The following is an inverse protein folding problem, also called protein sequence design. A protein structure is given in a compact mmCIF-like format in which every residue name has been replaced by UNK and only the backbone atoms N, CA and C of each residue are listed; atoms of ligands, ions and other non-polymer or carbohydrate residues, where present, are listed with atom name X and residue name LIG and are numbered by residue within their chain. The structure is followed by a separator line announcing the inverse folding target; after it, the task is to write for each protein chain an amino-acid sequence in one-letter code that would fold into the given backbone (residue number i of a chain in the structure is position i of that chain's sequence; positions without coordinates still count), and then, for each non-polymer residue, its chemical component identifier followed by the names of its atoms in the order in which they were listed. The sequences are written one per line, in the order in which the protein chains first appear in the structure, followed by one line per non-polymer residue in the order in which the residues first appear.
data_IF_435538599057
#
_entry.id   IF_435538599057
#
_cell.length_a   1.000
_cell.length_b   1.000
_cell.length_c   1.000
_cell.angle_alpha   90.00
_cell.angle_beta   90.00
_cell.angle_gamma   90.00
#
_symmetry.space_group_name_H-M   'P 1'
#
loop_
_entity.id
_entity.type
_entity.pdbx_description
1 polymer ?
#
# COMPACT_ATOMS: atom_id res chain seq x y z
N UNK A 1 -3.90 -14.08 5.86
CA UNK A 1 -2.58 -13.21 6.43
C UNK A 1 -1.54 -14.10 5.71
N UNK A 2 -0.43 -13.51 5.43
CA UNK A 2 0.93 -13.85 4.80
C UNK A 2 1.95 -13.88 5.84
N UNK A 3 2.70 -14.75 6.23
CA UNK A 3 3.76 -15.28 7.35
C UNK A 3 4.55 -14.88 5.86
N UNK A 4 6.31 -14.18 6.87
CA UNK A 4 7.20 -14.03 5.87
C UNK A 4 8.13 -14.83 6.41
N UNK A 5 9.44 -15.93 5.27
CA UNK A 5 10.56 -16.33 5.99
C UNK A 5 12.20 -15.40 6.24
N UNK A 6 12.88 -15.48 5.94
CA UNK A 6 14.28 -14.18 6.05
C UNK A 6 14.48 -13.62 4.43
N UNK A 7 13.81 -14.97 3.99
CA UNK A 7 14.21 -14.55 1.93
C UNK A 7 12.74 -13.82 1.48
N UNK A 8 13.22 -13.04 0.26
CA UNK A 8 11.92 -12.35 0.00
C UNK A 8 10.96 -13.23 -1.16
N UNK A 9 11.45 -14.92 -0.97
CA UNK A 9 10.28 -15.68 -1.85
C UNK A 9 9.82 -16.80 -0.67
N UNK A 10 10.23 -16.78 0.66
CA UNK A 10 9.72 -17.41 1.94
C UNK A 10 8.22 -16.22 2.10
N UNK A 11 7.39 -17.06 1.36
CA UNK A 11 5.74 -16.21 2.17
C UNK A 11 4.81 -17.71 1.96
N UNK A 12 4.46 -17.73 3.07
CA UNK A 12 3.52 -19.02 3.72
C UNK A 12 1.94 -18.08 3.74
N UNK A 13 0.81 -18.53 2.52
CA UNK A 13 -0.80 -17.64 3.05
C UNK A 13 -0.97 -18.42 4.01
N UNK A 14 -2.10 -18.15 5.25
CA UNK A 14 -2.54 -18.33 6.14
C UNK A 14 -3.26 -18.10 6.58
N UNK A 15 -4.41 -18.66 7.18
CA UNK A 15 -5.38 -18.15 8.31
C UNK A 15 -5.28 -17.93 9.63
N UNK A 16 -5.37 -16.71 10.17
CA UNK A 16 -5.56 -16.79 12.17
C UNK A 16 -7.19 -16.25 12.59
N UNK A 17 -6.95 -17.17 13.49
CA UNK A 17 -8.41 -16.52 14.33
C UNK A 17 -8.30 -15.14 14.78
N UNK A 18 -9.02 -14.20 14.79
CA UNK A 18 -8.79 -12.60 15.83
C UNK A 18 -8.55 -12.71 16.79
N UNK A 19 -9.12 -13.74 17.69
CA UNK A 19 -8.86 -14.05 18.78
C UNK A 19 -7.03 -14.20 19.37
N UNK A 20 -6.34 -14.65 17.91
CA UNK A 20 -5.03 -14.80 18.72
C UNK A 20 -3.86 -13.84 17.56
N UNK A 21 -5.40 -12.45 18.05
CA UNK A 21 -4.43 -11.66 17.26
C UNK A 21 -3.73 -10.86 18.13
N UNK A 22 -2.27 -10.82 19.23
CA UNK A 22 -2.28 -9.98 20.02
C UNK A 22 -1.64 -8.34 19.64
N UNK A 23 -1.53 -8.82 18.41
CA UNK A 23 -1.17 -6.63 17.98
C UNK A 23 -1.84 -6.34 16.35
N UNK A 24 -2.63 -5.95 16.40
CA UNK A 24 -2.56 -5.10 15.11
C UNK A 24 -1.89 -4.08 14.76
N UNK A 25 -0.97 -3.84 13.94
CA UNK A 25 -0.56 -2.18 13.69
C UNK A 25 -1.26 -2.31 12.05
N UNK A 26 -1.81 -0.90 12.18
CA UNK A 26 -2.44 -0.52 10.59
C UNK A 26 -0.98 0.09 9.85
N UNK A 27 -1.24 0.19 8.29
CA UNK A 27 0.02 0.69 7.37
C UNK A 27 0.09 2.35 8.08
N UNK A 28 -1.16 2.85 8.54
CA UNK A 28 -1.02 4.72 8.73
C UNK A 28 -0.65 4.18 10.28
N UNK A 29 -0.75 3.37 10.98
CA UNK A 29 0.47 3.33 12.56
C UNK A 29 1.59 2.87 12.11
N UNK A 30 2.29 2.16 11.20
CA UNK A 30 3.52 1.60 11.11
C UNK A 30 4.24 2.91 10.35
N UNK A 31 3.91 4.12 9.77
CA UNK A 31 4.61 5.26 9.73
C UNK A 31 5.06 6.54 11.05
N UNK A 32 4.37 6.13 11.81
CA UNK A 32 4.75 6.27 13.34
C UNK A 32 5.92 5.93 13.89
N UNK A 33 6.36 4.86 13.49
CA UNK A 33 7.96 4.12 13.56
C UNK A 33 9.44 4.70 13.11
N UNK A 34 8.86 5.68 11.62
CA UNK A 34 9.76 5.92 10.96
C UNK A 34 11.14 6.85 12.23
N UNK A 35 10.41 7.58 12.88
CA UNK A 35 11.64 7.94 14.09
C UNK A 35 12.28 6.95 14.77
N UNK A 36 11.59 6.04 15.00
CA UNK A 36 12.37 4.65 15.87
C UNK A 36 13.97 3.94 15.14
N UNK A 37 13.61 4.49 13.49
CA UNK A 37 14.75 4.03 12.51
C UNK A 37 15.97 3.93 13.29
N UNK A 38 17.14 3.25 13.30
CA UNK A 38 18.44 3.51 13.83
C UNK A 38 19.00 4.51 12.09
N UNK A 39 20.32 5.54 12.75
CA UNK A 39 20.46 6.96 11.68
C UNK A 39 21.12 5.98 10.74
N UNK A 40 21.39 4.50 10.06
CA UNK A 40 22.28 3.77 9.11
C UNK A 40 21.07 3.17 8.12
N UNK A 41 19.56 3.06 8.96
CA UNK A 41 17.84 2.92 8.30
C UNK A 41 17.54 3.82 7.79
N UNK A 42 17.72 5.24 8.06
CA UNK A 42 17.39 6.55 7.55
C UNK A 42 18.05 6.79 6.71
N UNK A 43 19.21 6.40 6.44
CA UNK A 43 20.02 6.95 4.34
C UNK A 43 19.04 6.01 3.73
N UNK A 44 18.21 4.87 3.50
CA UNK A 44 17.93 4.28 3.03
C UNK A 44 16.76 4.69 2.02
N UNK A 45 17.19 4.92 0.57
CA UNK A 45 16.06 5.79 -0.07
C UNK A 45 14.91 5.80 0.20
N UNK A 46 14.17 4.02 0.22
CA UNK A 46 12.99 4.29 0.23
C UNK A 46 12.33 4.83 1.39
N UNK A 47 12.86 4.69 3.17
CA UNK A 47 12.57 5.86 4.20
C UNK A 47 12.41 7.33 4.01
N UNK A 48 13.70 7.78 3.39
CA UNK A 48 13.69 9.14 2.77
C UNK A 48 12.09 9.72 1.95
N UNK A 49 12.15 8.74 1.22
CA UNK A 49 10.71 8.79 0.42
C UNK A 49 9.75 9.13 0.72
N UNK A 50 9.05 7.70 1.90
CA UNK A 50 8.48 8.11 3.10
C UNK A 50 8.18 9.05 3.42
N UNK A 51 9.39 10.17 4.31
CA UNK A 51 9.30 11.65 4.31
C UNK A 51 8.62 12.43 3.68
N UNK A 52 9.57 12.80 2.26
CA UNK A 52 9.18 13.41 1.08
C UNK A 52 7.94 13.47 0.82
N UNK A 53 7.05 12.17 0.52
CA UNK A 53 5.61 12.33 0.05
C UNK A 53 4.86 12.78 1.21
N UNK A 54 5.10 12.93 2.68
CA UNK A 54 3.91 13.05 3.15
C UNK A 54 3.19 14.04 2.92
N UNK A 55 3.66 15.60 2.52
CA UNK A 55 3.01 16.61 1.86
C UNK A 55 1.98 16.36 0.37
N UNK A 56 2.33 15.27 -0.53
CA UNK A 56 1.94 15.35 -1.40
C UNK A 56 0.44 14.09 -1.40
N UNK A 57 0.82 13.38 0.09
CA UNK A 57 -0.16 12.56 0.42
C UNK A 57 -1.41 12.88 1.39
N UNK A 58 -0.67 13.88 1.94
CA UNK A 58 -1.74 15.01 2.90
C UNK A 58 -3.41 14.94 3.32
N UNK A 59 -3.93 14.92 1.74
CA UNK A 59 -5.62 15.08 2.29
C UNK A 59 -5.89 13.64 1.89
N UNK A 60 -5.06 12.19 1.87
CA UNK A 60 -5.72 11.00 1.72
C UNK A 60 -4.97 10.19 3.06
N UNK A 61 -6.34 9.13 3.81
CA UNK A 61 -5.87 8.58 4.69
C UNK A 61 -4.97 7.32 4.19
N UNK A 62 -3.07 7.11 4.05
CA UNK A 62 -2.61 6.62 3.45
C UNK A 62 -1.43 5.97 4.73
N UNK A 63 -0.97 4.84 4.46
CA UNK A 63 -0.22 4.36 5.22
C UNK A 63 0.90 3.79 4.06
N UNK A 64 2.15 2.77 5.02
CA UNK A 64 3.55 2.47 3.90
C UNK A 64 2.59 0.95 4.00
N UNK A 65 3.09 0.28 3.11
CA UNK A 65 3.12 -1.60 2.75
C UNK A 65 4.52 -1.95 2.80
N UNK A 66 4.24 -3.57 2.40
CA UNK A 66 5.43 -4.20 1.90
C UNK A 66 6.57 -4.43 2.75
N UNK A 67 7.55 -4.07 2.24
CA UNK A 67 8.93 -4.93 3.31
C UNK A 67 9.31 -3.55 4.28
N UNK A 68 8.85 -2.61 3.71
CA UNK A 68 9.09 -0.86 4.88
C UNK A 68 7.93 -1.27 5.97
N UNK A 69 6.72 -1.25 5.85
CA UNK A 69 5.79 -2.02 6.71
C UNK A 69 6.58 -2.81 7.84
N UNK A 70 6.71 -4.10 7.08
CA UNK A 70 7.17 -5.40 8.04
C UNK A 70 8.52 -4.65 8.86
N UNK A 71 9.52 -3.85 8.31
CA UNK A 71 10.51 -3.23 9.00
C UNK A 71 9.85 -2.44 10.20
N UNK A 72 9.69 -1.38 10.06
CA UNK A 72 8.81 -0.68 10.66
C UNK A 72 7.98 -1.03 11.66
N UNK A 73 7.56 -2.02 11.56
CA UNK A 73 6.32 -2.98 12.47
C UNK A 73 7.42 -3.48 13.31
N UNK A 74 8.24 -4.54 12.85
CA UNK A 74 9.00 -5.89 13.48
C UNK A 74 10.24 -5.34 14.27
N UNK A 75 10.94 -4.03 13.22
CA UNK A 75 12.61 -3.98 13.82
C UNK A 75 13.15 -4.94 12.80
N UNK A 76 12.68 -5.71 12.09
CA UNK A 76 13.42 -6.74 11.59
C UNK A 76 14.20 -6.02 10.36
N UNK A 77 15.10 -6.02 9.76
CA UNK A 77 15.83 -5.49 8.62
C UNK A 77 15.85 -5.99 7.40
N UNK A 78 14.69 -5.46 7.05
CA UNK A 78 13.59 -6.49 5.47
C UNK A 78 13.85 -5.27 4.20
N UNK A 79 13.89 -4.22 4.43
CA UNK A 79 14.49 -3.01 3.37
C UNK A 79 15.59 -3.17 2.38
N UNK A 80 15.44 -3.21 1.52
CA UNK A 80 17.17 -3.60 0.80
C UNK A 80 16.91 -1.80 -0.02
N UNK A 81 18.41 -1.34 -0.19
CA UNK A 81 18.76 -0.27 -1.31
C UNK A 81 18.07 -0.43 -2.26
N UNK A 82 17.66 -1.63 -2.98
CA UNK A 82 16.45 -1.43 -3.85
C UNK A 82 15.14 -1.49 -3.76
N UNK A 83 14.62 -1.36 -2.52
CA UNK A 83 13.00 -1.51 -2.29
C UNK A 83 12.75 -0.53 -2.59
N UNK A 84 11.26 -0.73 -2.91
CA UNK A 84 10.64 0.16 -3.96
C UNK A 84 9.67 0.59 -2.24
N UNK A 85 8.56 1.61 -2.47
CA UNK A 85 7.66 1.51 -1.58
C UNK A 85 6.18 1.37 -2.09
N UNK A 86 5.68 0.76 -1.16
CA UNK A 86 4.07 0.67 -1.11
C UNK A 86 3.04 1.47 -0.41
N UNK A 87 2.43 2.28 -0.99
CA UNK A 87 1.31 3.16 -0.40
C UNK A 87 0.40 2.26 -0.22
N UNK A 88 -0.34 2.34 0.67
CA UNK A 88 -1.71 1.82 1.04
C UNK A 88 -2.41 2.83 1.42
N UNK A 89 -3.49 3.30 0.59
CA UNK A 89 -4.07 4.23 0.64
C UNK A 89 -5.58 3.93 1.21
N UNK A 90 -6.28 4.10 2.32
CA UNK A 90 -7.78 3.98 2.36
C UNK A 90 -8.82 4.51 0.97
N UNK A 91 -9.57 4.08 0.53
CA UNK A 91 -10.41 4.32 -0.62
C UNK A 91 -11.04 5.86 0.00
N UNK A 92 -10.71 6.62 -0.91
CA UNK A 92 -11.14 8.12 -0.22
C UNK A 92 -12.76 8.68 -0.44
N UNK A 93 -13.61 8.99 0.05
CA UNK A 93 -15.02 9.18 -0.15
C UNK A 93 -15.53 9.77 -1.58
N UNK A 94 -14.17 10.97 -2.02
CA UNK A 94 -14.63 11.38 -3.47
C UNK A 94 -13.51 10.78 -4.25
N UNK A 95 -14.42 10.04 -5.14
CA UNK A 95 -13.20 9.19 -6.23
C UNK A 95 -11.86 9.66 -6.73
N UNK A 96 -10.89 9.59 -6.89
CA UNK A 96 -9.70 10.50 -7.52
C UNK A 96 -9.97 10.26 -9.25
N UNK A 97 -10.06 11.24 -10.17
CA UNK A 97 -10.50 11.31 -11.69
C UNK A 97 -8.92 10.96 -11.91
N UNK A 98 -9.47 9.95 -13.36
CA UNK A 98 -7.68 9.69 -14.32
C UNK A 98 -6.76 10.58 -14.23
N UNK A 99 -7.00 11.82 -14.46
CA UNK A 99 -6.48 12.79 -14.64
C UNK A 99 -5.28 13.33 -13.50
N UNK A 100 -6.57 13.07 -12.26
CA UNK A 100 -5.87 13.49 -11.29
C UNK A 100 -4.93 12.73 -10.58
N UNK A 101 -5.12 11.33 -10.68
CA UNK A 101 -4.27 10.05 -10.11
C UNK A 101 -3.53 9.94 -11.22
N UNK A 102 -3.28 10.06 -12.57
CA UNK A 102 -2.03 10.11 -13.17
C UNK A 102 -0.63 11.55 -13.02
N UNK A 103 -1.53 12.55 -12.40
CA UNK A 103 -0.91 13.65 -12.17
C UNK A 103 0.13 13.41 -10.65
N UNK A 104 -0.86 13.09 -9.60
CA UNK A 104 -0.44 11.88 -8.47
C UNK A 104 0.80 10.93 -8.62
N UNK A 105 0.41 9.78 -9.61
CA UNK A 105 1.87 9.11 -9.67
C UNK A 105 2.77 9.54 -10.46
N UNK A 106 2.62 10.46 -11.43
CA UNK A 106 3.89 11.47 -11.77
C UNK A 106 4.79 12.02 -11.34
N UNK A 107 4.12 12.71 -9.61
CA UNK A 107 4.93 13.68 -9.39
C UNK A 107 5.28 12.47 -7.97
N UNK A 108 4.73 11.23 -7.53
CA UNK A 108 5.33 10.27 -6.92
C UNK A 108 6.41 9.88 -7.31
N UNK A 109 6.09 9.13 -8.91
CA UNK A 109 7.30 8.72 -9.49
C UNK A 109 8.66 9.56 -9.30
N UNK A 110 8.74 11.03 -9.36
CA UNK A 110 9.17 12.31 -9.43
C UNK A 110 10.04 12.23 -8.22
N UNK A 111 9.42 12.04 -7.20
CA UNK A 111 10.21 11.87 -5.78
C UNK A 111 10.48 10.68 -5.46
N UNK A 112 10.07 9.73 -6.03
CA UNK A 112 10.94 8.65 -5.22
C UNK A 112 11.86 8.17 -6.31
N UNK A 113 12.04 8.28 -7.32
CA UNK A 113 13.02 8.03 -8.32
C UNK A 113 13.77 6.69 -8.41
N UNK A 114 12.99 5.61 -7.76
CA UNK A 114 12.31 4.32 -7.65
C UNK A 114 11.34 3.91 -7.74
N UNK A 115 10.96 2.72 -7.63
CA UNK A 115 9.43 1.94 -7.79
C UNK A 115 8.77 2.39 -6.37
N UNK A 116 8.01 2.99 -6.92
CA UNK A 116 6.67 3.75 -6.17
C UNK A 116 5.12 3.38 -6.30
N UNK A 117 4.33 2.60 -5.05
CA UNK A 117 3.31 2.23 -6.52
C UNK A 117 2.10 2.83 -5.26
N UNK A 118 0.68 3.09 -5.24
CA UNK A 118 -0.24 3.25 -4.73
C UNK A 118 -1.44 2.48 -4.75
N UNK A 119 -1.36 1.07 -3.65
CA UNK A 119 -2.48 0.36 -3.97
C UNK A 119 -3.80 1.33 -3.05
N UNK A 120 -4.96 1.35 -3.50
CA UNK A 120 -6.19 1.90 -2.90
C UNK A 120 -7.23 0.16 -2.46
N UNK A 121 -7.00 0.80 -0.64
CA UNK A 121 -7.51 -0.30 -0.13
C UNK A 121 -9.15 0.04 0.37
N UNK A 122 -10.37 -0.64 0.35
CA UNK A 122 -11.22 -1.02 1.01
C UNK A 122 -11.68 -2.30 1.91
N UNK A 123 -11.62 -2.36 2.69
CA UNK A 123 -12.01 -3.51 3.75
C UNK A 123 -11.09 -4.77 3.06
N UNK A 124 -11.64 -5.92 2.24
CA UNK A 124 -10.62 -7.16 1.63
C UNK A 124 -10.40 -6.58 -0.06
N UNK A 125 -10.89 -5.58 -0.52
CA UNK A 125 -10.63 -5.36 -1.89
C UNK A 125 -9.42 -4.13 -1.92
N UNK A 126 -8.78 -4.25 -3.26
CA UNK A 126 -7.62 -3.36 -3.48
C UNK A 126 -7.54 -3.00 -5.19
N UNK A 127 -7.12 -1.55 -5.59
CA UNK A 127 -7.06 -2.00 -6.70
C UNK A 127 -5.63 -0.95 -6.69
N UNK A 128 -4.60 -0.97 -7.64
CA UNK A 128 -3.71 -0.16 -8.08
C UNK A 128 -4.01 1.24 -8.43
N UNK A 129 -3.64 2.42 -8.01
CA UNK A 129 -4.25 3.84 -8.65
C UNK A 129 -3.38 3.77 -10.25
N UNK A 130 -1.94 3.16 -10.20
CA UNK A 130 -1.59 3.56 -11.26
C UNK A 130 -2.11 2.42 -12.49
N UNK A 131 -2.76 2.03 -12.51
CA UNK A 131 -3.42 0.60 -13.22
C UNK A 131 -4.70 1.76 -13.81
N UNK A 132 -5.18 2.03 -12.92
CA UNK A 132 -6.59 2.95 -13.03
C UNK A 132 -6.16 4.18 -13.84
N UNK A 133 -4.86 4.79 -13.37
CA UNK A 133 -4.55 5.96 -13.94
C UNK A 133 -3.97 5.88 -15.65
N UNK A 134 -3.12 4.57 -15.65
CA UNK A 134 -2.46 4.41 -17.16
C UNK A 134 -4.02 4.56 -18.32
N UNK A 135 -4.96 3.50 -17.94
CA UNK A 135 -6.23 3.01 -19.06
C UNK A 135 -5.49 2.43 -19.59
N UNK A 136 -4.65 1.58 -19.73
CA UNK A 136 -4.07 0.64 -20.54
C UNK A 136 -5.58 -0.41 -21.15
N UNK A 137 -6.25 -1.31 -19.97
CA UNK A 137 -7.30 -1.77 -20.53
C UNK A 137 -8.89 -1.04 -20.06
N UNK A 138 -9.78 -1.55 -20.72
CA UNK A 138 -11.38 -1.07 -20.44
C UNK A 138 -11.09 -1.49 -18.19
N UNK A 139 -10.72 -2.59 -17.70
CA UNK A 139 -10.96 -2.83 -16.78
C UNK A 139 -9.87 -2.99 -16.13
N UNK A 140 -10.02 -2.96 -14.53
CA UNK A 140 -8.78 -2.77 -13.44
C UNK A 140 -8.78 -4.16 -12.74
N UNK A 141 -7.58 -4.54 -12.30
CA UNK A 141 -7.62 -5.98 -11.66
C UNK A 141 -7.62 -5.24 -9.85
N UNK A 142 -8.88 -5.73 -9.81
CA UNK A 142 -9.25 -5.95 -8.29
C UNK A 142 -8.84 -7.05 -7.29
N UNK A 143 -7.81 -6.81 -6.38
CA UNK A 143 -7.38 -8.08 -5.28
C UNK A 143 -8.51 -7.89 -4.45
N UNK A 144 -9.20 -9.48 -4.14
CA UNK A 144 -10.48 -9.60 -3.11
C UNK A 144 -9.61 -10.61 -2.40
N UNK A 145 -10.72 -11.08 -1.72
CA UNK A 145 -10.30 -12.29 -0.76
C UNK A 145 -10.18 -13.41 -1.43
N UNK A 146 -11.34 -13.53 -2.27
CA UNK A 146 -11.79 -14.87 -3.51
C UNK A 146 -10.72 -15.35 -4.14
N UNK A 147 -9.92 -14.30 -4.40
CA UNK A 147 -9.07 -14.11 -5.79
C UNK A 147 -9.35 -12.73 -6.92
N UNK A 148 -8.07 -12.50 -7.86
CA UNK A 148 -8.67 -10.87 -8.57
C UNK A 148 -9.92 -11.08 -9.43
N UNK A 149 -10.20 -10.21 -9.32
CA UNK A 149 -11.46 -9.36 -10.31
C UNK A 149 -11.24 -8.66 -11.19
N UNK A 150 -11.37 -8.62 -12.42
CA UNK A 150 -11.38 -7.42 -13.11
C UNK A 150 -13.04 -6.56 -13.14
N UNK A 151 -12.56 -5.12 -12.82
CA UNK A 151 -14.05 -4.32 -12.74
C UNK A 151 -13.56 -2.72 -13.29
N UNK A 152 -14.93 -2.47 -14.23
CA UNK A 152 -14.51 -0.93 -15.29
C UNK A 152 -14.19 -0.27 -14.38
N UNK A 153 -15.11 -0.27 -12.93
CA UNK A 153 -15.01 1.25 -12.19
C UNK A 153 -15.08 0.71 -10.95
N UNK A 154 -13.18 0.52 -10.41
CA UNK A 154 -12.84 0.16 -8.84
C UNK A 154 -12.88 1.41 -7.83
N UNK A 155 -13.72 2.24 -8.28
CA UNK A 155 -14.59 3.15 -7.06
C UNK A 155 -16.09 2.69 -6.21
N UNK A 156 -16.36 2.14 -7.04
CA UNK A 156 -17.63 1.48 -6.38
C UNK A 156 -17.55 0.37 -5.54
N UNK A 157 -16.56 -0.16 -5.56
CA UNK A 157 -16.15 -1.19 -3.86
C UNK A 157 -16.53 -0.84 -3.03
N UNK A 158 -17.42 0.23 -2.61
CA UNK A 158 -18.03 0.60 -1.52
C UNK A 158 -19.57 0.57 -1.49
N UNK A 159 -20.37 0.85 -2.46
CA UNK A 159 -21.27 0.36 -3.06
C UNK A 159 -21.88 -0.78 -3.20
N UNK A 160 -21.77 -1.67 -4.26
CA UNK A 160 -21.67 -2.99 -4.56
C UNK A 160 -22.02 -3.84 -4.40
N UNK A 161 -21.15 -3.97 -2.41
CA UNK A 161 -20.52 -5.23 -2.06
C UNK A 161 -21.28 -5.54 -0.56
N UNK A 162 -21.88 -4.51 -0.10
CA UNK A 162 -22.49 -4.48 1.04
C UNK A 162 -24.09 -5.21 1.39
N UNK A 163 -24.44 -5.16 -0.27
CA UNK A 163 -25.73 -6.37 -0.06
C UNK A 163 -25.61 -7.35 -0.38
N UNK A 164 -24.07 -7.97 0.13
CA UNK A 164 -23.84 -9.35 -0.14
C UNK A 164 -23.86 -10.13 1.65
N UNK A 165 -24.28 -9.65 2.41
CA UNK A 165 -24.20 -9.89 3.91
C UNK A 165 -25.45 -10.65 4.53
#
# INVERSE_FOLDING_TARGET
MGIRGFQKNQRFGTWIAPSNCELAVTPQQALTQLSQLSAKRRQLKSFQTLVTIQPLLKDYQWGVGGSLEYQLVTGIEMAREDSGVDIIMALPEIPITRFAARVLIERLHQIAGAHADIQVVFGQYGFSLEEYALATTSEILVKTAQGPILCRDPWQLSVEMDETK
#
